data_IF_112810478683
#
_entry.id   IF_112810478683
#
_cell.length_a   1.000
_cell.length_b   1.000
_cell.length_c   1.000
_cell.angle_alpha   90.00
_cell.angle_beta   90.00
_cell.angle_gamma   90.00
#
_symmetry.space_group_name_H-M   'P 1'
#
loop_
_entity.id
_entity.type
_entity.pdbx_description
1 polymer ?
#
# COMPACT_ATOMS: atom_id res chain seq x y z
N UNK A 1 13.88 -59.90 1.73
CA UNK A 1 14.18 -58.43 1.11
C UNK A 1 12.92 -57.59 2.08
N UNK A 2 13.06 -56.48 2.79
CA UNK A 2 12.07 -55.87 3.37
C UNK A 2 12.74 -54.17 2.58
N UNK A 3 11.50 -53.71 1.89
CA UNK A 3 11.22 -52.54 1.25
C UNK A 3 11.02 -51.87 2.41
N UNK A 4 11.24 -50.82 2.77
CA UNK A 4 11.65 -49.87 3.62
C UNK A 4 10.31 -48.63 2.79
N UNK A 5 9.28 -48.11 3.68
CA UNK A 5 8.61 -47.62 3.31
C UNK A 5 8.75 -46.17 3.73
N UNK A 6 9.48 -45.49 3.73
CA UNK A 6 9.95 -43.69 4.14
C UNK A 6 9.53 -43.17 3.55
N UNK A 7 9.10 -42.78 2.07
CA UNK A 7 8.64 -41.01 1.08
C UNK A 7 7.31 -41.07 1.47
N UNK A 8 6.32 -42.15 2.12
CA UNK A 8 5.41 -41.20 2.26
C UNK A 8 4.45 -41.04 3.55
N UNK A 9 5.48 -41.36 4.40
CA UNK A 9 5.18 -40.49 5.69
C UNK A 9 5.37 -38.97 5.72
N UNK A 10 7.18 -38.69 5.30
CA UNK A 10 7.43 -37.22 4.82
C UNK A 10 6.71 -36.32 4.58
N UNK A 11 5.89 -36.43 3.06
CA UNK A 11 5.42 -36.11 2.70
C UNK A 11 3.83 -35.92 3.01
N UNK A 12 3.70 -36.48 3.69
CA UNK A 12 2.00 -36.10 4.96
C UNK A 12 2.00 -35.57 5.90
N UNK A 13 3.51 -35.69 7.13
CA UNK A 13 3.72 -34.51 7.60
C UNK A 13 3.95 -33.10 7.11
N UNK A 14 4.59 -32.95 5.86
CA UNK A 14 4.82 -31.42 5.75
C UNK A 14 3.45 -30.98 5.35
N UNK A 15 2.16 -31.87 4.76
CA UNK A 15 1.15 -31.30 4.58
C UNK A 15 0.12 -30.95 6.02
N UNK A 16 0.56 -31.82 6.73
CA UNK A 16 -0.40 -31.59 7.87
C UNK A 16 0.40 -30.48 8.57
N UNK A 17 1.38 -29.81 8.60
CA UNK A 17 2.09 -28.45 9.04
C UNK A 17 1.87 -27.79 8.42
N UNK A 18 2.23 -27.56 7.10
CA UNK A 18 1.20 -26.73 6.11
C UNK A 18 -0.33 -26.16 6.30
N UNK A 19 -0.79 -26.80 6.83
CA UNK A 19 -2.24 -26.76 6.95
C UNK A 19 -2.12 -26.29 8.41
N UNK A 20 -1.50 -26.31 9.14
CA UNK A 20 -1.46 -25.43 10.66
C UNK A 20 -0.80 -23.96 10.42
N UNK A 21 0.24 -24.05 9.39
CA UNK A 21 0.53 -22.57 9.24
C UNK A 21 -0.39 -21.83 9.14
N UNK A 22 -0.94 -22.32 7.80
CA UNK A 22 -2.02 -21.64 6.64
C UNK A 22 -3.52 -21.15 7.76
N UNK A 23 -3.62 -22.22 8.65
CA UNK A 23 -5.00 -22.11 10.29
C UNK A 23 -4.42 -21.18 11.36
N UNK A 24 -3.28 -20.65 11.49
CA UNK A 24 -2.39 -19.60 12.35
C UNK A 24 -2.58 -18.51 11.42
N UNK A 25 -2.02 -18.28 10.33
CA UNK A 25 -2.26 -17.47 9.89
C UNK A 25 -3.61 -16.74 9.59
N UNK A 26 -4.56 -17.41 8.85
CA UNK A 26 -5.86 -17.64 8.88
C UNK A 26 -6.30 -16.68 10.49
N UNK A 27 -6.09 -17.36 11.33
CA UNK A 27 -6.42 -16.93 12.90
C UNK A 27 -5.99 -15.32 12.95
N UNK A 28 -4.54 -14.92 13.02
CA UNK A 28 -3.89 -13.64 13.00
C UNK A 28 -4.24 -12.46 12.29
N UNK A 29 -4.89 -13.14 11.17
CA UNK A 29 -5.09 -12.24 10.28
C UNK A 29 -6.59 -12.08 10.54
N UNK A 30 -7.50 -12.44 11.45
CA UNK A 30 -9.14 -12.06 11.38
C UNK A 30 -8.97 -11.54 13.09
N UNK A 31 -8.21 -12.24 13.73
CA UNK A 31 -8.75 -11.45 15.33
C UNK A 31 -7.55 -10.60 16.02
N UNK A 32 -7.94 -9.38 16.83
CA UNK A 32 -7.10 -8.72 17.22
C UNK A 32 -5.73 -9.34 17.68
N UNK A 33 -4.64 -8.65 18.25
CA UNK A 33 -3.49 -9.40 19.03
C UNK A 33 -4.15 -10.05 20.41
N UNK A 34 -5.36 -9.16 21.20
CA UNK A 34 -5.24 -9.51 22.29
C UNK A 34 -6.35 -10.91 22.47
N UNK A 35 -7.08 -10.95 21.55
CA UNK A 35 -7.35 -12.51 21.34
C UNK A 35 -6.72 -13.46 20.85
N UNK A 36 -5.46 -13.32 20.04
CA UNK A 36 -4.49 -14.00 20.01
C UNK A 36 -3.78 -14.49 21.07
N UNK A 37 -3.63 -13.62 22.18
CA UNK A 37 -3.13 -13.94 23.21
C UNK A 37 -3.84 -14.76 24.50
N UNK A 38 -5.11 -14.58 24.19
CA UNK A 38 -5.55 -15.20 25.03
C UNK A 38 -6.16 -16.55 24.62
N UNK A 39 -6.32 -16.94 22.67
CA UNK A 39 -6.42 -18.04 22.58
C UNK A 39 -4.80 -19.28 22.93
N UNK A 40 -3.92 -18.25 22.79
CA UNK A 40 -2.53 -18.39 22.95
C UNK A 40 -2.03 -19.09 24.45
N UNK A 41 -2.80 -18.84 25.14
CA UNK A 41 -2.98 -18.39 27.05
C UNK A 41 -4.17 -19.97 27.17
N UNK A 42 -4.93 -20.41 26.04
CA UNK A 42 -6.00 -21.52 26.51
C UNK A 42 -5.32 -22.83 26.10
N UNK A 43 -4.60 -22.27 24.54
CA UNK A 43 -4.03 -23.25 24.00
C UNK A 43 -2.68 -24.18 25.03
N UNK A 44 -2.26 -23.30 25.77
CA UNK A 44 -0.85 -24.03 26.66
C UNK A 44 -1.60 -25.03 27.86
N UNK A 45 -2.74 -24.56 27.73
CA UNK A 45 -3.56 -25.48 29.04
C UNK A 45 -4.77 -26.74 28.51
N UNK A 46 -4.32 -26.87 27.29
CA UNK A 46 -5.68 -27.54 26.39
C UNK A 46 -4.75 -28.89 25.43
N UNK A 47 -5.49 -29.86 25.67
CA UNK A 47 -4.33 -31.02 24.71
C UNK A 47 -5.09 -30.66 23.37
N UNK A 48 -4.48 -31.05 22.44
CA UNK A 48 -4.96 -31.35 21.36
C UNK A 48 -6.05 -31.70 20.66
N UNK A 49 -6.34 -32.95 21.21
CA UNK A 49 -7.81 -33.61 21.48
C UNK A 49 -9.01 -33.06 22.00
N UNK A 50 -8.79 -32.23 23.00
CA UNK A 50 -9.77 -31.31 23.39
C UNK A 50 -9.81 -29.71 22.63
N UNK A 51 -8.96 -29.35 21.83
CA UNK A 51 -9.31 -27.75 21.30
C UNK A 51 -10.05 -27.51 20.63
N UNK A 52 -11.00 -28.77 20.08
CA UNK A 52 -12.06 -28.24 19.24
C UNK A 52 -13.62 -28.15 20.25
N UNK A 53 -13.66 -28.41 21.54
CA UNK A 53 -14.83 -28.29 22.03
C UNK A 53 -14.09 -26.84 23.33
N UNK A 54 -12.96 -26.65 23.35
CA UNK A 54 -12.34 -25.15 24.39
C UNK A 54 -12.02 -24.08 24.03
N UNK A 55 -11.43 -24.29 22.63
CA UNK A 55 -10.85 -22.51 21.78
C UNK A 55 -12.05 -21.88 21.67
N UNK A 56 -12.74 -22.30 20.92
CA UNK A 56 -14.15 -21.78 20.29
C UNK A 56 -14.52 -20.54 21.51
N UNK A 57 -14.99 -20.98 22.36
CA UNK A 57 -15.65 -20.09 23.41
C UNK A 57 -14.47 -19.17 23.43
N UNK A 58 -13.23 -18.85 23.15
CA UNK A 58 -12.23 -17.80 23.50
C UNK A 58 -13.05 -16.31 22.06
N UNK A 59 -13.71 -16.65 21.45
CA UNK A 59 -13.79 -15.63 19.94
C UNK A 59 -15.38 -15.69 20.46
N UNK A 60 -15.85 -14.60 19.94
CA UNK A 60 -17.08 -13.65 19.97
C UNK A 60 -18.46 -13.88 18.69
N UNK A 61 -17.17 -14.52 17.62
CA UNK A 61 -18.16 -14.18 16.44
C UNK A 61 -18.06 -15.55 15.85
N UNK A 62 -19.15 -15.73 14.70
CA UNK A 62 -18.97 -17.18 14.32
C UNK A 62 -18.11 -17.42 13.81
N UNK A 63 -17.68 -16.35 12.81
CA UNK A 63 -16.87 -16.60 11.79
C UNK A 63 -15.02 -16.73 12.18
N UNK A 64 -14.80 -16.14 13.45
CA UNK A 64 -13.69 -16.50 14.51
C UNK A 64 -13.89 -17.59 14.93
N UNK A 65 -15.08 -18.07 15.36
CA UNK A 65 -14.89 -19.97 15.63
C UNK A 65 -14.49 -20.84 15.01
N UNK A 66 -15.59 -20.35 13.73
CA UNK A 66 -15.09 -21.38 12.32
C UNK A 66 -13.38 -21.55 12.35
N UNK A 67 -12.97 -20.45 12.15
CA UNK A 67 -11.19 -20.65 11.76
C UNK A 67 -10.64 -20.98 13.43
N UNK A 68 -11.37 -20.65 14.59
CA UNK A 68 -10.60 -21.84 15.78
C UNK A 68 -10.85 -23.12 15.81
N UNK A 69 -11.96 -23.50 14.95
CA UNK A 69 -12.06 -24.68 14.93
C UNK A 69 -11.27 -25.98 13.99
N UNK A 70 -10.98 -24.80 12.71
CA UNK A 70 -9.97 -25.17 11.47
C UNK A 70 -8.72 -25.33 12.36
N UNK A 71 -7.79 -24.33 13.28
CA UNK A 71 -6.66 -24.22 14.25
C UNK A 71 -7.07 -25.76 14.53
N UNK A 72 -8.08 -25.99 15.58
CA UNK A 72 -7.82 -27.10 16.56
C UNK A 72 -7.40 -28.31 16.06
N UNK A 73 -8.47 -28.49 14.61
CA UNK A 73 -8.64 -29.48 13.81
C UNK A 73 -7.03 -29.64 12.98
N UNK A 74 -6.36 -29.07 12.84
CA UNK A 74 -4.79 -29.20 11.95
C UNK A 74 -4.02 -29.25 12.71
N UNK A 75 -4.20 -28.81 14.19
CA UNK A 75 -2.98 -28.88 15.48
C UNK A 75 -3.36 -30.45 15.63
N UNK A 76 -4.24 -31.24 15.65
CA UNK A 76 -4.22 -32.51 15.90
C UNK A 76 -3.88 -33.56 15.02
N UNK A 77 -3.33 -32.94 13.68
CA UNK A 77 -2.87 -33.80 12.61
C UNK A 77 -1.30 -33.95 13.11
N UNK A 78 -1.06 -32.62 13.52
CA UNK A 78 0.53 -33.24 13.67
C UNK A 78 0.86 -33.45 15.20
N UNK A 79 2.19 -33.34 15.41
CA UNK A 79 2.77 -33.66 16.51
C UNK A 79 3.24 -32.15 17.42
N UNK A 80 2.98 -30.84 17.19
CA UNK A 80 2.83 -30.11 17.66
C UNK A 80 2.58 -29.91 19.14
N UNK A 81 3.38 -29.39 20.07
CA UNK A 81 2.80 -29.03 21.91
C UNK A 81 2.53 -28.36 21.83
N UNK A 82 1.48 -28.32 23.10
CA UNK A 82 0.88 -26.85 23.58
C UNK A 82 1.42 -25.15 23.62
N UNK A 83 2.32 -25.64 24.01
CA UNK A 83 3.57 -24.47 24.10
C UNK A 83 4.08 -23.57 22.57
N UNK A 84 4.13 -24.98 22.04
CA UNK A 84 5.36 -24.44 20.40
C UNK A 84 4.21 -23.94 19.77
N UNK A 85 2.79 -24.20 19.81
CA UNK A 85 1.91 -23.96 18.99
C UNK A 85 1.44 -22.71 19.56
N UNK A 86 1.40 -22.54 21.00
CA UNK A 86 1.14 -20.90 21.30
C UNK A 86 2.15 -20.06 21.43
N UNK A 87 3.34 -20.27 21.29
CA UNK A 87 4.73 -20.10 20.74
C UNK A 87 4.59 -19.10 18.96
N UNK A 88 4.48 -20.55 18.71
CA UNK A 88 3.78 -19.94 17.06
C UNK A 88 2.87 -18.59 17.09
N UNK A 89 1.41 -18.90 17.94
CA UNK A 89 0.70 -17.96 17.69
C UNK A 89 0.94 -16.78 17.58
N UNK A 90 1.80 -16.37 19.03
CA UNK A 90 2.28 -15.30 19.48
C UNK A 90 3.32 -14.94 18.02
N UNK A 91 4.16 -15.71 17.95
CA UNK A 91 4.95 -15.17 16.75
C UNK A 91 4.58 -14.37 15.97
N UNK A 92 3.38 -15.43 15.52
CA UNK A 92 2.54 -14.82 13.96
C UNK A 92 1.90 -13.82 13.94
N UNK A 93 0.99 -13.49 14.86
CA UNK A 93 0.58 -12.23 15.75
C UNK A 93 0.75 -10.81 15.89
N UNK A 94 2.68 -11.17 16.11
CA UNK A 94 3.38 -10.20 16.50
C UNK A 94 3.74 -9.54 15.10
N UNK A 95 4.52 -10.42 14.18
CA UNK A 95 4.92 -10.36 12.96
C UNK A 95 3.81 -9.73 11.96
N UNK A 96 2.77 -10.43 11.88
CA UNK A 96 1.91 -9.54 11.36
C UNK A 96 1.22 -8.07 11.76
N UNK A 97 1.23 -8.29 13.29
CA UNK A 97 0.72 -6.61 13.59
C UNK A 97 1.88 -5.58 13.21
N UNK A 98 2.82 -6.09 12.74
CA UNK A 98 3.91 -5.54 12.95
C UNK A 98 4.16 -5.12 11.41
N UNK A 99 3.77 -5.67 10.32
CA UNK A 99 4.14 -5.78 9.09
C UNK A 99 2.63 -4.73 8.83
N UNK A 100 1.37 -5.00 9.34
CA UNK A 100 0.24 -3.74 8.92
C UNK A 100 0.03 -2.96 9.78
N UNK A 101 1.13 -2.53 10.49
CA UNK A 101 1.17 -1.36 10.87
C UNK A 101 2.34 -0.34 10.48
N UNK A 102 2.90 -1.30 10.17
CA UNK A 102 4.39 -0.89 9.24
C UNK A 102 3.74 -0.19 7.41
N UNK A 103 2.70 -0.29 7.11
CA UNK A 103 2.13 -0.08 5.74
C UNK A 103 0.64 -0.54 5.83
N UNK A 104 0.23 0.58 5.34
CA UNK A 104 -1.40 1.31 4.95
C UNK A 104 -1.50 1.06 3.53
N UNK A 105 -2.52 0.42 3.03
CA UNK A 105 -3.25 0.90 1.40
C UNK A 105 -4.75 1.29 1.99
N UNK A 106 -4.99 1.89 0.86
CA UNK A 106 -6.20 2.71 1.00
C UNK A 106 -6.90 2.82 -0.64
N UNK A 107 -8.01 2.62 -0.96
CA UNK A 107 -8.70 2.47 -1.80
C UNK A 107 -9.00 4.17 -2.16
N UNK A 108 -8.84 4.93 -2.99
CA UNK A 108 -8.99 6.13 -3.13
C UNK A 108 -10.02 6.14 -4.49
N UNK A 109 -10.91 6.59 -4.36
CA UNK A 109 -12.02 6.88 -5.33
C UNK A 109 -13.01 7.97 -5.70
N UNK A 110 -13.15 8.64 -7.07
CA UNK A 110 -14.32 9.85 -7.40
C UNK A 110 -14.97 9.61 -8.34
N UNK A 111 -16.19 9.69 -8.15
CA UNK A 111 -17.50 9.66 -8.84
C UNK A 111 -18.88 8.99 -8.13
N UNK A 112 -19.47 8.35 -9.12
CA UNK A 112 -20.56 7.39 -8.28
C UNK A 112 -20.65 6.76 -7.09
N UNK A 113 -20.53 6.96 -5.90
CA UNK A 113 -20.92 6.15 -5.10
C UNK A 113 -21.06 5.23 -4.78
N UNK A 114 -20.89 3.67 -4.04
CA UNK A 114 -22.27 2.43 -3.58
C UNK A 114 -22.30 2.70 -2.20
N UNK A 115 -23.54 1.88 -1.26
CA UNK A 115 -23.22 1.70 -0.09
C UNK A 115 -22.28 0.59 0.39
N UNK A 116 -22.08 -0.16 0.25
CA UNK A 116 -21.21 -1.20 -0.07
C UNK A 116 -19.53 -1.28 0.55
N UNK A 117 -19.18 -0.27 -0.31
CA UNK A 117 -17.75 0.28 -0.34
C UNK A 117 -17.46 2.06 0.28
N UNK A 118 -16.26 2.00 1.30
CA UNK A 118 -16.33 3.93 1.61
C UNK A 118 -14.70 3.70 0.89
N UNK A 119 -14.94 4.50 0.35
CA UNK A 119 -13.58 5.27 0.02
C UNK A 119 -13.25 6.39 -0.06
N UNK A 120 -11.74 7.60 0.08
CA UNK A 120 -11.58 8.69 0.14
C UNK A 120 -11.64 9.13 -1.22
N UNK A 121 -11.72 10.26 -1.15
CA UNK A 121 -11.85 10.94 -2.51
C UNK A 121 -10.43 11.31 -3.09
N UNK A 122 -10.40 11.28 -4.33
CA UNK A 122 -8.91 11.59 -4.88
C UNK A 122 -8.29 12.87 -4.15
N UNK A 123 -9.29 14.21 -4.13
CA UNK A 123 -8.73 15.41 -3.74
C UNK A 123 -7.81 15.49 -2.31
N UNK A 124 -8.76 14.27 -1.65
CA UNK A 124 -8.20 14.28 0.12
C UNK A 124 -7.10 13.17 0.15
N UNK A 125 -6.95 12.77 -0.62
CA UNK A 125 -5.70 11.43 -0.63
C UNK A 125 -4.58 12.22 -0.82
N UNK A 126 -4.47 12.74 -2.00
CA UNK A 126 -3.32 14.22 -2.30
C UNK A 126 -3.24 15.21 -1.68
N UNK A 127 -3.91 15.60 -0.67
CA UNK A 127 -3.76 16.96 0.18
C UNK A 127 -3.53 16.39 0.98
N UNK A 128 -3.71 15.24 1.82
CA UNK A 128 -3.32 14.21 2.57
C UNK A 128 -1.26 13.99 2.96
N UNK A 129 -0.96 13.53 1.55
CA UNK A 129 0.22 13.80 0.87
C UNK A 129 0.99 14.36 1.07
N UNK A 130 0.37 15.82 0.54
CA UNK A 130 0.92 17.06 0.28
C UNK A 130 1.53 17.75 2.02
N UNK A 131 -0.08 17.54 2.80
CA UNK A 131 0.28 18.12 4.09
C UNK A 131 1.14 17.31 5.08
N UNK A 132 1.34 15.88 4.79
CA UNK A 132 1.90 15.30 5.75
C UNK A 132 3.92 15.20 5.18
N UNK A 133 3.57 15.99 4.64
CA UNK A 133 5.02 16.06 3.41
C UNK A 133 5.71 16.91 4.35
N UNK A 134 7.35 16.53 4.65
CA UNK A 134 8.46 17.25 5.79
C UNK A 134 9.03 17.89 4.94
N UNK A 135 9.91 16.68 4.25
CA UNK A 135 11.15 17.03 3.31
C UNK A 135 11.21 17.17 1.77
N UNK A 136 10.37 16.44 1.42
CA UNK A 136 10.53 16.03 -0.15
C UNK A 136 8.90 15.84 -0.94
N UNK A 137 8.82 16.36 -1.50
CA UNK A 137 7.55 16.08 -2.79
C UNK A 137 8.22 15.48 -3.52
N UNK A 138 7.81 14.64 -4.44
CA UNK A 138 7.55 14.89 -6.04
C UNK A 138 6.34 14.34 -6.46
N UNK A 139 5.69 15.06 -8.06
CA UNK A 139 4.50 14.74 -8.32
C UNK A 139 5.14 15.16 -9.39
N UNK A 140 4.11 13.71 -10.10
CA UNK A 140 4.28 13.48 -11.61
C UNK A 140 2.25 13.86 -12.04
N UNK A 141 2.24 14.67 -13.56
CA UNK A 141 0.76 14.54 -14.04
C UNK A 141 0.88 15.05 -15.62
N UNK A 142 0.02 14.62 -16.55
CA UNK A 142 0.70 15.18 -17.29
C UNK A 142 -0.48 16.20 -17.64
N UNK A 143 -1.57 16.81 -17.12
CA UNK A 143 -2.04 17.87 -17.14
C UNK A 143 -2.11 18.62 -15.33
N UNK A 144 -1.88 19.82 -15.31
CA UNK A 144 -1.55 20.26 -14.27
C UNK A 144 -2.13 21.48 -14.26
N UNK A 145 -3.25 22.11 -13.83
CA UNK A 145 -3.66 23.60 -13.83
C UNK A 145 -5.05 23.77 -12.55
N UNK A 146 -5.06 24.96 -12.03
CA UNK A 146 -5.72 25.56 -11.09
C UNK A 146 -7.01 24.74 -10.39
N UNK A 147 -6.00 23.95 -9.35
CA UNK A 147 -7.22 23.48 -8.35
C UNK A 147 -6.59 24.20 -7.37
N UNK A 148 -7.43 25.05 -6.93
CA UNK A 148 -7.19 26.20 -5.76
C UNK A 148 -6.43 25.66 -4.28
N UNK A 149 -7.14 24.80 -4.10
CA UNK A 149 -6.91 23.80 -2.92
C UNK A 149 -5.49 23.20 -2.72
N UNK A 150 -5.44 21.99 -3.87
CA UNK A 150 -4.06 21.49 -4.09
C UNK A 150 -3.20 22.75 -4.25
N UNK A 151 -2.83 23.74 -5.20
CA UNK A 151 -2.19 25.03 -5.03
C UNK A 151 -2.01 25.63 -4.02
N UNK A 152 -2.52 25.54 -2.98
CA UNK A 152 -2.90 26.30 -1.47
C UNK A 152 -1.50 25.34 -0.86
N UNK A 153 -2.10 23.91 -0.46
CA UNK A 153 -1.44 23.36 -0.13
C UNK A 153 0.20 22.82 -0.47
N UNK A 154 0.59 23.31 -1.89
CA UNK A 154 1.91 23.04 -2.48
C UNK A 154 2.76 24.09 -1.87
N UNK A 155 2.24 25.19 -2.19
CA UNK A 155 2.75 26.80 -1.41
C UNK A 155 3.15 26.57 0.02
N UNK A 156 2.00 26.18 0.61
CA UNK A 156 2.11 25.72 2.46
C UNK A 156 3.53 25.25 2.78
N UNK A 157 3.18 24.21 2.03
CA UNK A 157 4.26 23.03 2.21
C UNK A 157 5.95 23.34 1.73
N UNK A 158 6.24 24.25 0.76
CA UNK A 158 7.17 25.32 0.26
C UNK A 158 7.37 26.47 1.58
N UNK A 159 6.22 26.82 1.86
CA UNK A 159 6.57 27.91 3.29
C UNK A 159 7.09 27.05 4.67
N UNK A 160 6.85 25.69 4.59
CA UNK A 160 7.88 24.81 5.94
C UNK A 160 8.91 24.35 5.34
N UNK A 161 9.13 24.53 4.03
CA UNK A 161 10.65 24.38 3.60
C UNK A 161 10.70 22.97 2.69
N UNK A 162 9.52 22.39 2.66
CA UNK A 162 9.65 21.24 1.71
C UNK A 162 9.97 21.35 0.40
N UNK A 163 10.87 20.34 -0.01
CA UNK A 163 11.72 20.73 -1.58
C UNK A 163 10.19 19.98 -2.33
N UNK A 164 9.43 21.16 -3.32
CA UNK A 164 9.04 20.19 -4.26
C UNK A 164 9.40 20.23 -5.47
N UNK A 165 9.26 18.89 -6.39
CA UNK A 165 9.57 18.46 -7.16
C UNK A 165 8.36 18.13 -8.29
N UNK A 166 8.42 19.30 -9.66
CA UNK A 166 7.08 18.31 -10.59
C UNK A 166 7.41 17.85 -12.23
N UNK A 167 7.26 16.65 -12.19
CA UNK A 167 7.42 15.89 -13.38
C UNK A 167 5.79 16.68 -14.76
N UNK A 168 5.88 17.29 -15.61
CA UNK A 168 4.74 18.24 -15.90
C UNK A 168 5.08 17.73 -17.21
N UNK A 169 3.56 16.95 -18.33
CA UNK A 169 4.08 16.70 -19.75
C UNK A 169 4.04 18.65 -20.85
N UNK A 170 4.81 18.53 -20.69
CA UNK A 170 5.13 19.64 -22.13
C UNK A 170 3.85 20.23 -22.82
N UNK A 171 3.95 21.19 -23.47
CA UNK A 171 2.86 22.23 -24.04
C UNK A 171 3.20 21.79 -25.43
N UNK A 172 2.63 21.33 -26.55
CA UNK A 172 3.41 21.20 -28.26
C UNK A 172 4.68 22.76 -28.55
N UNK A 173 3.63 23.96 -28.62
CA UNK A 173 4.76 24.83 -28.58
C UNK A 173 6.43 24.49 -27.63
N UNK A 174 6.34 23.86 -26.71
CA UNK A 174 7.72 23.02 -26.39
C UNK A 174 8.07 21.72 -26.43
N UNK A 175 7.88 21.26 -27.33
CA UNK A 175 7.57 19.94 -28.03
C UNK A 175 6.92 18.90 -27.20
N UNK A 176 6.12 18.58 -26.46
CA UNK A 176 5.06 18.19 -25.68
C UNK A 176 4.12 17.92 -26.64
N UNK A 177 3.15 17.17 -26.12
CA UNK A 177 1.72 16.81 -26.63
C UNK A 177 0.31 17.35 -26.08
N UNK A 178 0.55 18.32 -25.35
CA UNK A 178 -0.72 19.10 -24.80
C UNK A 178 -0.80 20.38 -25.53
N UNK A 179 -1.95 21.07 -25.69
CA UNK A 179 -2.34 22.27 -26.44
C UNK A 179 -2.46 23.30 -25.01
N UNK A 180 -1.84 23.09 -23.67
CA UNK A 180 -2.06 24.53 -23.06
C UNK A 180 -0.43 24.27 -22.09
N UNK A 181 0.36 25.41 -21.59
CA UNK A 181 1.24 25.50 -21.62
C UNK A 181 0.80 25.50 -19.75
N UNK A 182 1.12 23.97 -19.30
CA UNK A 182 0.63 23.70 -17.87
C UNK A 182 1.96 24.07 -17.31
N UNK A 183 3.26 23.95 -17.34
CA UNK A 183 4.49 24.18 -16.55
C UNK A 183 4.39 25.85 -16.61
N UNK A 184 4.23 26.54 -17.67
CA UNK A 184 4.47 28.04 -17.07
C UNK A 184 3.30 28.56 -15.96
N UNK A 185 2.68 27.50 -15.73
CA UNK A 185 1.16 27.87 -15.17
C UNK A 185 1.27 27.61 -13.42
N UNK A 186 1.84 26.15 -13.77
CA UNK A 186 2.64 26.14 -12.37
C UNK A 186 3.60 26.81 -11.70
N UNK A 187 4.51 26.94 -12.82
CA UNK A 187 5.50 28.15 -12.37
C UNK A 187 5.10 29.05 -11.77
N UNK A 188 4.21 30.10 -12.25
CA UNK A 188 3.13 30.98 -11.74
C UNK A 188 2.16 30.88 -10.33
N UNK A 189 2.23 29.77 -9.79
CA UNK A 189 1.09 29.22 -8.95
C UNK A 189 1.95 28.84 -8.01
N UNK A 190 2.99 27.96 -8.25
CA UNK A 190 3.64 27.52 -6.90
C UNK A 190 5.23 27.96 -7.31
N UNK A 191 5.67 28.83 -6.98
CA UNK A 191 7.45 29.41 -7.76
C UNK A 191 8.08 29.15 -6.99
N UNK A 192 7.49 28.07 -5.73
CA UNK A 192 8.99 27.23 -5.15
C UNK A 192 9.02 25.91 -5.88
N UNK A 193 8.48 25.61 -6.65
CA UNK A 193 8.24 24.02 -6.98
C UNK A 193 9.58 24.04 -8.02
N UNK A 194 10.15 23.10 -7.98
CA UNK A 194 11.28 23.01 -9.20
C UNK A 194 10.88 21.86 -10.42
N UNK A 195 10.66 22.59 -11.15
CA UNK A 195 9.82 21.95 -12.72
C UNK A 195 10.67 21.26 -13.52
N UNK A 196 10.17 20.30 -13.75
CA UNK A 196 10.48 19.33 -15.26
C UNK A 196 9.88 18.80 -16.14
N UNK A 197 10.52 18.07 -17.15
CA UNK A 197 9.66 17.69 -18.43
C UNK A 197 10.65 17.08 -18.39
N UNK A 198 9.47 15.69 -19.90
CA UNK A 198 10.70 14.79 -20.37
C UNK A 198 10.83 15.67 -21.98
N UNK A 199 11.80 15.80 -22.50
CA UNK A 199 12.37 16.63 -23.40
C UNK A 199 12.87 15.40 -24.55
N UNK A 200 13.86 14.98 -23.80
CA UNK A 200 14.89 14.16 -25.03
C UNK A 200 14.11 12.70 -24.92
N UNK A 201 13.13 12.16 -25.67
CA UNK A 201 12.42 11.01 -26.32
C UNK A 201 13.27 10.69 -27.33
N UNK A 202 14.12 9.50 -27.09
CA UNK A 202 14.31 8.86 -27.98
C UNK A 202 14.10 7.30 -28.51
N UNK A 203 14.42 6.49 -29.40
CA UNK A 203 14.14 5.41 -29.59
C UNK A 203 12.55 4.94 -29.12
N UNK A 204 12.76 3.86 -28.95
CA UNK A 204 11.40 2.53 -28.29
C UNK A 204 10.43 4.51 -27.76
N UNK A 205 10.70 5.09 -27.13
CA UNK A 205 10.07 6.31 -26.17
C UNK A 205 9.54 7.75 -27.22
N UNK A 206 9.92 7.54 -28.46
CA UNK A 206 9.96 9.21 -29.07
C UNK A 206 8.85 9.55 -29.57
N UNK A 207 7.65 9.03 -29.54
CA UNK A 207 6.56 8.97 -29.28
C UNK A 207 5.46 9.11 -27.60
N UNK A 208 6.35 8.98 -27.10
CA UNK A 208 6.13 8.61 -25.38
C UNK A 208 5.84 10.34 -24.76
N UNK A 209 4.78 9.78 -23.35
CA UNK A 209 4.67 11.12 -23.05
C UNK A 209 4.52 10.76 -21.28
N UNK A 210 4.58 12.12 -20.76
CA UNK A 210 4.53 11.60 -19.25
C UNK A 210 2.95 11.80 -18.73
N UNK A 211 2.54 10.30 -18.54
CA UNK A 211 1.64 10.00 -18.32
C UNK A 211 1.09 9.48 -17.31
N UNK A 212 2.14 9.31 -16.05
CA UNK A 212 1.83 8.85 -14.42
C UNK A 212 1.39 9.83 -14.07
N UNK A 213 0.67 9.82 -12.98
CA UNK A 213 0.12 10.53 -12.50
C UNK A 213 0.18 10.20 -10.68
N UNK A 214 1.01 10.72 -9.87
CA UNK A 214 1.66 9.94 -8.66
C UNK A 214 2.18 11.05 -8.04
N UNK A 215 2.04 11.17 -6.59
CA UNK A 215 2.54 12.00 -5.81
C UNK A 215 3.53 10.74 -4.99
N UNK A 216 4.76 11.23 -4.22
CA UNK A 216 5.36 10.89 -3.41
C UNK A 216 6.20 11.99 -1.90
N UNK A 217 5.86 11.54 -0.89
CA UNK A 217 5.92 12.50 0.25
C UNK A 217 7.28 11.57 0.88
N UNK A 218 8.14 11.90 0.99
CA UNK A 218 9.36 11.67 2.20
C UNK A 218 9.50 10.07 1.89
N UNK A 219 9.79 9.35 0.95
CA UNK A 219 9.94 8.13 0.72
C UNK A 219 8.95 6.91 1.66
N UNK A 220 7.85 7.89 2.49
CA UNK A 220 7.31 6.73 3.52
C UNK A 220 5.65 6.79 2.89
N UNK A 221 5.18 8.10 2.00
CA UNK A 221 3.78 7.83 1.45
C UNK A 221 3.75 8.38 0.01
N UNK A 222 3.06 7.53 -0.85
CA UNK A 222 2.54 8.05 -1.78
C UNK A 222 0.95 8.03 -2.45
N UNK A 223 0.93 8.75 -3.81
CA UNK A 223 -0.48 8.42 -4.06
C UNK A 223 -0.56 7.95 -5.30
N UNK A 224 -1.07 7.07 -6.23
CA UNK A 224 -0.91 6.79 -7.54
C UNK A 224 -2.33 6.75 -7.75
N UNK A 225 -2.83 7.48 -8.87
CA UNK A 225 -3.87 7.60 -9.42
C UNK A 225 -4.14 7.40 -10.71
N UNK A 226 -5.27 7.24 -11.16
CA UNK A 226 -5.73 7.72 -12.89
C UNK A 226 -5.61 9.27 -12.98
N UNK A 227 -6.52 10.29 -11.92
CA UNK A 227 -6.36 11.29 -11.91
C UNK A 227 -5.67 12.39 -12.32
N UNK A 228 -5.60 13.29 -13.45
CA UNK A 228 -4.97 14.47 -13.76
C UNK A 228 -4.61 15.69 -12.45
N UNK A 229 -4.29 16.35 -12.18
CA UNK A 229 -4.55 17.58 -11.26
C UNK A 229 -5.08 18.95 -11.54
N UNK A 230 -6.59 18.46 -11.89
CA UNK A 230 -7.57 19.17 -12.91
C UNK A 230 -9.04 19.04 -11.49
N UNK A 231 -9.74 19.93 -11.55
CA UNK A 231 -10.91 20.27 -11.14
C UNK A 231 -11.85 18.73 -11.11
N UNK A 232 -11.84 18.91 -12.71
CA UNK A 232 -12.72 17.70 -12.89
C UNK A 232 -12.09 16.29 -12.61
N UNK A 233 -10.91 15.91 -12.64
CA UNK A 233 -10.37 15.08 -11.86
C UNK A 233 -10.43 14.66 -10.44
N UNK A 234 -10.60 15.40 -9.95
CA UNK A 234 -10.52 16.44 -8.31
C UNK A 234 -11.99 15.57 -8.09
N UNK A 235 -13.39 16.24 -8.50
CA UNK A 235 -14.88 16.14 -8.32
C UNK A 235 -15.42 15.64 -9.06
N UNK A 236 -15.17 15.52 -10.58
CA UNK A 236 -16.61 15.04 -11.38
C UNK A 236 -15.85 13.64 -11.98
N UNK A 237 -15.15 13.19 -12.26
CA UNK A 237 -14.87 12.00 -13.52
C UNK A 237 -14.74 11.01 -12.43
N UNK A 238 -14.85 9.64 -12.92
CA UNK A 238 -14.52 8.57 -12.34
C UNK A 238 -13.06 8.15 -12.74
N UNK A 239 -12.46 8.26 -11.08
CA UNK A 239 -10.70 8.23 -11.19
C UNK A 239 -11.06 7.38 -9.67
N UNK A 240 -9.94 6.26 -9.58
CA UNK A 240 -9.71 5.07 -9.07
C UNK A 240 -7.95 5.53 -8.67
N UNK A 241 -7.47 5.11 -7.47
CA UNK A 241 -6.06 5.16 -6.92
C UNK A 241 -5.84 4.45 -5.63
N UNK A 242 -5.11 4.28 -5.51
CA UNK A 242 -4.07 4.12 -3.90
C UNK A 242 -3.65 4.79 -3.01
N UNK A 243 -3.60 5.19 -2.05
CA UNK A 243 -2.87 5.70 -1.19
C UNK A 243 -2.30 4.75 -0.13
N UNK A 244 -0.78 4.77 -0.51
CA UNK A 244 0.05 3.91 0.41
C UNK A 244 1.26 4.52 1.46
N UNK A 245 0.83 4.24 2.69
CA UNK A 245 1.56 4.95 3.81
C UNK A 245 2.67 3.68 4.03
N UNK A 246 3.90 4.13 4.55
CA UNK A 246 5.31 2.89 4.54
C UNK A 246 5.27 1.79 3.24
N UNK A 247 5.72 1.02 4.37
CA UNK A 247 6.54 -0.12 3.26
C UNK A 247 7.49 0.00 2.07
N UNK A 248 7.35 0.05 1.12
CA UNK A 248 8.50 -0.36 -0.16
C UNK A 248 8.30 0.25 -0.90
N UNK A 249 6.90 0.58 -1.31
CA UNK A 249 6.58 1.00 -2.61
C UNK A 249 6.77 2.72 -2.49
N UNK A 250 6.45 3.63 -1.94
CA UNK A 250 6.55 5.11 -1.91
C UNK A 250 8.04 5.12 -2.04
N UNK A 251 9.14 4.61 -1.08
CA UNK A 251 10.30 4.55 -1.56
C UNK A 251 11.20 4.34 -2.82
N UNK A 252 10.37 3.06 -3.42
CA UNK A 252 10.94 2.64 -4.78
C UNK A 252 10.41 3.75 -5.97
N UNK A 253 9.52 4.15 -5.58
CA UNK A 253 8.73 5.37 -6.59
C UNK A 253 9.65 6.83 -6.36
N UNK A 254 10.09 6.93 -5.14
CA UNK A 254 11.14 8.20 -5.09
C UNK A 254 12.16 8.17 -5.46
N UNK A 255 12.99 7.15 -5.43
CA UNK A 255 14.23 6.42 -5.65
C UNK A 255 14.33 6.39 -7.50
N UNK A 256 13.30 5.82 -8.09
CA UNK A 256 13.30 6.11 -9.60
C UNK A 256 12.67 7.47 -10.06
N UNK A 257 12.46 7.71 -9.29
CA UNK A 257 11.84 9.52 -9.90
C UNK A 257 13.11 10.56 -9.79
N UNK A 258 13.77 10.33 -8.80
CA UNK A 258 14.60 11.02 -8.81
C UNK A 258 16.09 10.67 -9.37
N UNK A 259 16.09 9.24 -10.02
CA UNK A 259 17.12 8.85 -10.87
C UNK A 259 16.52 9.36 -12.58
N UNK A 260 15.32 9.67 -12.59
CA UNK A 260 14.73 10.31 -13.74
C UNK A 260 15.87 11.85 -13.89
N UNK A 261 15.99 12.44 -12.57
CA UNK A 261 16.52 13.64 -12.84
C UNK A 261 17.73 13.21 -12.74
N UNK A 262 18.22 12.78 -11.78
CA UNK A 262 19.93 12.32 -11.43
C UNK A 262 20.79 11.83 -13.03
N UNK A 263 19.88 11.15 -13.78
CA UNK A 263 20.88 10.39 -15.40
C UNK A 263 20.20 11.41 -16.26
N UNK A 264 19.64 12.44 -15.78
CA UNK A 264 19.30 13.83 -16.97
C UNK A 264 18.03 13.51 -17.81
N UNK A 265 17.13 12.33 -17.70
CA UNK A 265 16.19 11.71 -18.49
C UNK A 265 15.27 12.94 -18.57
N UNK A 266 15.01 13.35 -17.36
CA UNK A 266 13.90 14.62 -17.57
C UNK A 266 14.92 15.93 -17.02
N UNK A 267 14.46 17.03 -17.74
CA UNK A 267 15.49 17.87 -17.43
C UNK A 267 14.62 19.30 -16.87
N UNK A 268 15.23 19.56 -16.00
CA UNK A 268 14.43 21.37 -15.80
C UNK A 268 13.98 22.02 -16.44
N UNK A 269 12.93 22.79 -15.92
CA UNK A 269 12.19 24.25 -17.24
C UNK A 269 12.25 25.24 -16.28
#
# INVERSE_FOLDING_TARGET
>A
YQHSNAPTQLSSRVSDMDELLDAIAALVSLVSPEKVQAIAARVRRTDASKAASTLPSVVGTPVASTVVEQLAAAWQNTEVGSDELASMLLAASHVYTKAASEQSSELVWTGPTTPFVSARRTEQALLQVINSSEQSLFITSFVAYDVSTIVKALNAANERGVNITMLLESSQDHGGSINIDVIGKMRDLVPGAQLYAWRDKTGDFADGRVHAKVAVADKTSCFITSANLTGYAMEKNMEAGVLISGGRIPRLLDDHLRSLVDTKLISPV
#
